data_IF_495621604690
#
_entry.id   IF_495621604690
#
_cell.length_a   1.000
_cell.length_b   1.000
_cell.length_c   1.000
_cell.angle_alpha   90.00
_cell.angle_beta   90.00
_cell.angle_gamma   90.00
#
_symmetry.space_group_name_H-M   'P 1'
#
loop_
_entity.id
_entity.type
_entity.pdbx_description
1 polymer ?
#
# COMPACT_ATOMS: atom_id res chain seq x y z
N UNK A 1 3.09 -32.97 16.14
CA UNK A 1 1.79 -32.83 15.24
C UNK A 1 2.14 -32.34 13.74
N UNK A 2 1.61 -32.98 13.26
CA UNK A 2 1.97 -32.79 11.54
C UNK A 2 1.40 -31.30 11.60
N UNK A 3 1.48 -30.44 10.66
CA UNK A 3 1.01 -29.19 10.30
C UNK A 3 0.27 -29.37 9.24
N UNK A 4 -1.00 -28.56 9.46
CA UNK A 4 -2.07 -28.26 9.02
C UNK A 4 -1.86 -27.73 7.33
N UNK A 5 -2.48 -27.43 6.16
CA UNK A 5 -2.04 -27.31 5.10
C UNK A 5 -1.99 -26.02 5.24
N UNK A 6 -1.13 -25.47 4.40
CA UNK A 6 -0.63 -24.08 4.19
C UNK A 6 -1.68 -23.39 3.93
N UNK A 7 -1.07 -21.59 4.36
CA UNK A 7 -2.31 -20.83 4.56
C UNK A 7 -2.29 -20.53 2.81
N UNK A 8 -2.91 -19.28 2.64
CA UNK A 8 -3.64 -18.98 1.39
C UNK A 8 -2.35 -17.45 0.83
N UNK A 9 -1.52 -16.92 1.70
CA UNK A 9 -0.89 -16.39 1.87
C UNK A 9 -1.16 -14.83 2.24
N UNK A 10 -0.26 -13.72 2.17
CA UNK A 10 -0.79 -12.40 3.13
C UNK A 10 -1.12 -11.72 1.73
N UNK A 11 -2.55 -11.90 2.51
CA UNK A 11 -3.74 -11.02 1.89
C UNK A 11 -4.12 -9.94 2.38
N UNK A 12 -4.17 -9.58 3.57
CA UNK A 12 -4.39 -8.83 4.73
C UNK A 12 -3.43 -8.16 5.56
N UNK A 13 -3.74 -6.45 5.81
CA UNK A 13 -2.62 -5.40 6.41
C UNK A 13 -3.92 -4.16 7.00
N UNK A 14 -3.57 -4.06 8.34
CA UNK A 14 -4.07 -3.16 9.10
C UNK A 14 -3.26 -1.99 9.48
N UNK A 15 -3.28 -0.69 9.46
CA UNK A 15 -3.00 0.30 9.42
C UNK A 15 -3.32 1.50 10.46
N UNK A 16 -3.15 1.98 11.38
CA UNK A 16 -3.62 3.08 12.43
C UNK A 16 -2.97 4.18 11.77
N UNK A 17 -4.14 5.04 11.84
CA UNK A 17 -3.71 6.41 10.93
C UNK A 17 -4.51 7.65 11.72
N UNK A 18 -3.78 8.55 11.54
CA UNK A 18 -4.91 10.01 12.70
C UNK A 18 -5.59 10.25 11.34
N UNK A 19 -5.63 10.84 10.25
CA UNK A 19 -6.40 11.35 9.02
C UNK A 19 -6.63 9.94 7.99
N UNK A 20 -7.97 9.66 8.78
CA UNK A 20 -8.68 8.53 7.93
C UNK A 20 -8.96 9.24 6.40
N UNK A 21 -9.67 9.80 6.65
CA UNK A 21 -10.23 10.38 5.05
C UNK A 21 -9.31 10.85 4.02
N UNK A 22 -8.13 11.15 4.56
CA UNK A 22 -7.16 11.48 3.81
C UNK A 22 -6.05 10.24 3.24
N UNK A 23 -6.33 9.23 3.74
CA UNK A 23 -5.46 8.03 3.63
C UNK A 23 -6.60 7.17 3.33
N UNK A 24 -8.08 6.54 3.06
CA UNK A 24 -8.81 6.27 2.39
C UNK A 24 -8.54 7.09 0.85
N UNK A 25 -8.60 8.51 1.43
CA UNK A 25 -8.59 9.42 -0.50
C UNK A 25 -7.29 8.83 -1.31
N UNK A 26 -6.01 8.64 -0.28
CA UNK A 26 -5.19 8.09 -1.37
C UNK A 26 -5.05 6.67 -1.95
N UNK A 27 -5.89 5.53 -0.96
CA UNK A 27 -5.97 4.46 -1.73
C UNK A 27 -7.00 4.33 -2.57
N UNK A 28 -8.04 4.78 -2.01
CA UNK A 28 -9.49 4.57 -3.65
C UNK A 28 -9.31 5.75 -4.44
N UNK A 29 -8.75 6.84 -4.30
CA UNK A 29 -8.76 8.06 -5.31
C UNK A 29 -7.45 7.86 -6.38
N UNK A 30 -6.09 7.63 -5.45
CA UNK A 30 -5.20 7.63 -6.46
C UNK A 30 -4.67 6.29 -7.11
N UNK A 31 -4.66 5.32 -5.85
CA UNK A 31 -4.43 3.68 -5.97
C UNK A 31 -5.37 3.18 -6.50
N UNK A 32 -6.48 3.03 -6.67
CA UNK A 32 -7.41 2.63 -7.65
C UNK A 32 -8.24 1.46 -6.86
N UNK A 33 -7.90 1.71 -5.28
CA UNK A 33 -9.20 0.56 -4.44
C UNK A 33 -10.38 0.87 -4.39
N UNK A 34 -10.99 0.08 -3.79
CA UNK A 34 -12.86 0.19 -3.67
C UNK A 34 -12.88 0.03 -2.22
N UNK A 35 -13.79 0.78 -1.20
CA UNK A 35 -14.58 0.41 -0.13
C UNK A 35 -15.01 -1.42 -0.21
N UNK A 36 -14.63 -2.06 0.60
CA UNK A 36 -15.60 -2.91 0.69
C UNK A 36 -16.21 -3.38 1.72
N UNK A 37 -15.76 -2.40 2.82
CA UNK A 37 -16.85 -2.87 4.17
C UNK A 37 -16.54 -1.25 5.09
N UNK A 38 -17.86 -0.60 5.35
CA UNK A 38 -17.06 0.27 6.51
C UNK A 38 -18.48 0.03 7.47
N UNK A 39 -17.45 -0.42 8.42
CA UNK A 39 -18.70 -0.67 9.90
C UNK A 39 -19.14 0.55 10.54
N UNK A 40 -18.28 1.47 10.81
CA UNK A 40 -18.13 3.12 11.18
C UNK A 40 -17.66 3.96 10.98
N UNK A 41 -17.59 5.19 11.34
CA UNK A 41 -17.05 6.13 10.91
C UNK A 41 -15.21 7.02 11.22
N UNK A 42 -14.69 5.36 11.67
CA UNK A 42 -13.33 5.18 12.35
C UNK A 42 -12.66 4.06 11.54
N UNK A 43 -13.42 3.09 11.15
CA UNK A 43 -12.76 1.68 10.16
C UNK A 43 -13.64 1.98 8.59
N UNK A 44 -12.62 1.39 8.34
CA UNK A 44 -12.75 1.01 6.72
C UNK A 44 -11.89 0.25 6.26
N UNK A 45 -12.69 -0.62 5.40
CA UNK A 45 -11.88 -1.74 4.88
C UNK A 45 -11.88 -1.57 3.05
N UNK A 46 -10.27 -1.57 2.66
CA UNK A 46 -10.66 -1.58 1.27
C UNK A 46 -9.99 -2.57 0.53
N UNK A 47 -9.94 -3.21 -1.00
CA UNK A 47 -9.63 -3.65 -1.38
C UNK A 47 -9.49 -3.50 -2.88
N UNK A 48 -8.32 -3.97 -3.34
CA UNK A 48 -7.74 -4.11 -4.87
C UNK A 48 -8.67 -5.22 -5.46
N UNK A 49 -9.62 -6.47 -5.09
CA UNK A 49 -9.43 -7.54 -5.62
C UNK A 49 -9.49 -8.86 -5.10
N UNK A 50 -8.60 -8.77 -4.23
CA UNK A 50 -7.89 -10.39 -4.13
C UNK A 50 -6.88 -9.46 -2.39
N UNK A 51 -6.72 -8.98 -2.31
CA UNK A 51 -6.49 -8.03 -1.16
C UNK A 51 -7.11 -7.93 -0.25
N UNK A 52 -6.90 -7.15 1.05
CA UNK A 52 -8.00 -6.38 2.13
C UNK A 52 -6.87 -5.43 2.93
N UNK A 53 -6.98 -4.09 2.73
CA UNK A 53 -6.24 -2.94 3.64
C UNK A 53 -7.38 -2.25 4.44
N UNK A 54 -7.37 -2.33 5.69
CA UNK A 54 -8.01 -2.16 6.82
C UNK A 54 -7.17 -0.86 7.34
N UNK A 55 -7.90 0.59 7.52
CA UNK A 55 -7.43 1.34 8.13
C UNK A 55 -8.24 1.69 9.34
N UNK A 56 -7.80 1.85 10.62
CA UNK A 56 -8.39 2.67 11.82
C UNK A 56 -7.58 3.73 12.34
N UNK A 57 -8.67 4.31 12.48
CA UNK A 57 -8.39 6.16 13.67
C UNK A 57 -7.96 5.61 14.17
N UNK A 58 -6.48 6.49 14.67
CA UNK A 58 -6.48 6.56 16.01
C UNK A 58 -6.54 7.85 16.38
N UNK A 59 -6.34 8.10 18.05
CA UNK A 59 -6.67 9.19 18.54
C UNK A 59 -5.33 10.70 18.20
N UNK A 60 -5.78 11.90 18.14
CA UNK A 60 -4.55 12.61 17.50
C UNK A 60 -3.65 12.74 18.18
N UNK A 61 -3.58 12.50 19.32
CA UNK A 61 -2.23 12.44 20.28
C UNK A 61 -1.23 11.27 19.87
N UNK A 62 -1.77 10.01 19.28
CA UNK A 62 -0.84 9.02 18.73
C UNK A 62 0.68 9.45 18.17
N UNK A 63 1.41 8.99 18.88
CA UNK A 63 2.53 9.08 18.28
C UNK A 63 3.27 7.47 17.68
N UNK A 64 3.58 7.20 16.39
CA UNK A 64 4.30 6.24 15.93
C UNK A 64 5.41 6.13 16.65
N UNK A 65 6.05 4.86 17.17
CA UNK A 65 7.47 4.58 17.15
C UNK A 65 8.34 5.13 16.08
N UNK A 66 9.37 5.61 16.51
CA UNK A 66 10.05 6.37 15.57
C UNK A 66 10.92 4.57 14.91
N UNK A 67 10.87 4.02 15.48
CA UNK A 67 11.48 2.51 15.15
C UNK A 67 10.42 1.16 14.92
N UNK A 68 9.05 1.93 14.19
CA UNK A 68 8.45 1.05 14.04
C UNK A 68 8.50 -0.34 13.28
N UNK A 69 7.79 -1.21 13.37
CA UNK A 69 8.46 -2.75 12.62
C UNK A 69 7.96 -2.32 11.03
N UNK A 70 7.01 -1.82 10.74
CA UNK A 70 6.27 -2.01 9.51
C UNK A 70 7.59 -0.93 8.42
N UNK A 71 8.42 -1.87 7.73
CA UNK A 71 9.07 -0.70 6.90
C UNK A 71 7.94 -0.59 5.79
N UNK A 72 7.47 -1.16 4.68
CA UNK A 72 6.87 -0.82 3.60
C UNK A 72 5.52 -1.57 3.32
N UNK A 73 4.58 -1.18 2.85
CA UNK A 73 3.64 -1.77 1.88
C UNK A 73 3.53 -2.20 0.68
N UNK A 74 3.64 -3.18 -0.41
CA UNK A 74 3.84 -3.17 -1.68
C UNK A 74 2.45 -3.31 -2.66
N UNK A 75 2.15 -2.63 -3.41
CA UNK A 75 1.39 -2.54 -4.51
C UNK A 75 1.70 -3.54 -5.69
N UNK A 76 1.22 -4.40 -6.41
CA UNK A 76 1.62 -4.92 -7.48
C UNK A 76 1.32 -4.41 -9.08
N UNK A 77 2.26 -4.07 -9.61
CA UNK A 77 2.20 -3.35 -10.83
C UNK A 77 2.58 -4.48 -12.39
N UNK A 78 1.72 -4.71 -12.79
CA UNK A 78 1.55 -6.15 -14.19
C UNK A 78 2.47 -5.13 -15.10
N UNK A 79 2.83 -4.57 -15.41
CA UNK A 79 3.73 -3.97 -16.64
C UNK A 79 4.55 -3.13 -16.18
N UNK A 80 6.16 -3.69 -16.70
CA UNK A 80 7.20 -3.07 -16.21
C UNK A 80 7.23 -1.40 -16.80
N UNK A 81 6.50 -0.60 -17.58
CA UNK A 81 6.57 0.20 -18.37
C UNK A 81 5.60 0.97 -17.36
N UNK A 82 4.60 0.54 -16.75
CA UNK A 82 3.87 1.22 -15.94
C UNK A 82 4.05 1.73 -14.74
N UNK A 83 5.52 1.24 -14.40
CA UNK A 83 5.58 1.64 -12.61
C UNK A 83 6.79 3.36 -13.15
N UNK A 84 6.98 3.63 -13.91
CA UNK A 84 7.43 5.13 -14.39
C UNK A 84 5.81 6.17 -14.58
N UNK A 85 5.44 5.64 -15.04
CA UNK A 85 3.96 6.30 -15.07
C UNK A 85 3.04 6.29 -13.84
N UNK A 86 3.14 5.65 -13.21
CA UNK A 86 2.59 5.52 -11.56
C UNK A 86 3.76 6.75 -11.00
N UNK A 87 4.89 6.82 -11.06
CA UNK A 87 5.87 7.97 -10.22
C UNK A 87 5.79 9.19 -10.85
N UNK A 88 5.25 9.26 -12.35
CA UNK A 88 4.88 10.48 -12.65
C UNK A 88 3.05 11.11 -12.10
N UNK A 89 2.46 10.01 -12.52
CA UNK A 89 0.93 10.34 -11.47
C UNK A 89 1.60 10.81 -10.45
N UNK A 90 1.74 9.96 -9.73
CA UNK A 90 1.86 10.39 -7.85
C UNK A 90 2.23 11.55 -7.69
N UNK A 91 3.70 12.01 -8.08
CA UNK A 91 3.98 12.95 -8.29
C UNK A 91 3.41 14.19 -8.69
N UNK A 92 2.64 14.69 -9.68
CA UNK A 92 1.59 15.17 -10.20
C UNK A 92 0.40 15.86 -9.36
N UNK A 93 0.32 14.29 -8.30
CA UNK A 93 -0.69 14.36 -7.61
C UNK A 93 -0.11 15.20 -5.65
N UNK A 94 1.19 15.28 -5.72
CA UNK A 94 1.66 15.63 -4.69
C UNK A 94 2.31 15.17 -3.84
N UNK A 95 2.56 13.69 -4.26
CA UNK A 95 2.46 12.24 -3.24
C UNK A 95 3.97 12.66 -2.96
N UNK A 96 4.35 12.31 -1.83
CA UNK A 96 5.78 12.67 -1.12
C UNK A 96 6.46 11.44 -1.67
N UNK A 97 7.58 11.31 -2.64
CA UNK A 97 8.54 10.62 -2.94
C UNK A 97 9.65 10.24 -2.19
N UNK A 98 9.65 9.28 -1.74
CA UNK A 98 10.76 8.74 -0.89
C UNK A 98 12.00 8.08 -1.26
N UNK A 99 12.10 7.13 -2.83
CA UNK A 99 12.78 6.79 -3.62
C UNK A 99 12.26 6.82 -5.43
N UNK A 100 13.13 7.47 -6.62
CA UNK A 100 12.67 7.52 -7.89
C UNK A 100 12.49 5.69 -8.14
N UNK A 101 11.67 5.61 -9.52
CA UNK A 101 11.95 4.13 -10.23
C UNK A 101 13.59 3.98 -9.98
N UNK A 102 13.68 2.45 -9.85
CA UNK A 102 15.14 1.83 -10.00
C UNK A 102 14.65 0.29 -10.82
N UNK A 103 15.58 0.08 -11.40
CA UNK A 103 15.68 -1.77 -12.11
C UNK A 103 16.53 -2.37 -11.04
N UNK A 104 15.69 -3.32 -9.98
CA UNK A 104 16.93 -4.29 -9.56
C UNK A 104 17.28 -5.39 -10.32
N UNK A 105 18.63 -6.22 -9.82
CA UNK A 105 19.28 -6.95 -10.44
C UNK A 105 18.37 -8.40 -10.95
N UNK A 106 17.45 -8.77 -10.01
CA UNK A 106 16.36 -9.51 -10.32
C UNK A 106 15.42 -8.88 -11.35
N UNK A 107 14.92 -8.43 -12.17
CA UNK A 107 14.10 -7.51 -12.87
C UNK A 107 12.68 -7.26 -12.93
N UNK A 108 13.20 -6.84 -11.38
CA UNK A 108 12.46 -5.73 -10.63
C UNK A 108 12.57 -4.55 -10.47
N UNK A 109 11.41 -3.58 -11.05
CA UNK A 109 11.00 -2.09 -10.64
C UNK A 109 10.68 -1.61 -9.93
N UNK A 110 10.76 -1.06 -9.13
CA UNK A 110 9.91 -0.18 -8.32
C UNK A 110 10.24 1.29 -7.73
N UNK A 111 9.58 2.27 -7.15
CA UNK A 111 9.53 3.12 -6.92
C UNK A 111 9.07 3.24 -5.27
N UNK A 112 9.28 4.56 -4.16
CA UNK A 112 8.81 4.47 -2.73
C UNK A 112 7.90 5.75 -2.99
N UNK A 113 6.94 5.75 -2.44
CA UNK A 113 5.84 7.06 -1.76
C UNK A 113 5.73 6.78 -0.79
N UNK A 114 4.92 8.41 0.32
CA UNK A 114 4.37 7.70 1.34
C UNK A 114 3.14 7.77 1.38
N UNK A 115 2.12 7.39 2.12
CA UNK A 115 0.67 7.63 2.04
C UNK A 115 0.78 9.15 3.34
N UNK A 116 -0.55 9.40 3.31
CA UNK A 116 -0.79 10.76 4.40
C UNK A 116 -0.57 10.59 5.43
N UNK A 117 -0.72 9.20 5.99
CA UNK A 117 -0.14 8.95 7.70
C UNK A 117 1.45 8.56 7.40
N UNK A 118 2.38 9.04 7.10
CA UNK A 118 3.39 8.85 6.67
C UNK A 118 4.38 7.43 6.58
N UNK A 119 3.13 6.37 6.03
CA UNK A 119 3.69 4.76 6.08
C UNK A 119 4.23 4.62 4.45
N UNK A 120 5.28 3.92 4.21
CA UNK A 120 6.17 3.78 3.13
C UNK A 120 5.26 3.09 2.38
N UNK A 121 4.89 3.24 0.92
CA UNK A 121 4.04 2.63 0.06
C UNK A 121 5.03 2.09 -1.25
N UNK A 122 5.19 1.22 -1.59
CA UNK A 122 6.32 0.76 -3.12
C UNK A 122 4.90 0.31 -4.19
N UNK A 123 5.35 0.77 -4.97
CA UNK A 123 4.87 0.47 -6.19
C UNK A 123 5.60 -0.15 -7.23
N UNK A 124 5.60 -1.46 -7.27
CA UNK A 124 6.45 -2.67 -7.86
C UNK A 124 5.97 -3.97 -8.63
N UNK A 125 6.95 -3.66 -9.98
CA UNK A 125 7.08 -4.73 -10.99
C UNK A 125 7.75 -5.99 -10.36
N UNK A 126 7.11 -6.94 -10.47
CA UNK A 126 7.99 -8.08 -9.33
C UNK A 126 7.58 -9.14 -10.73
N UNK A 127 8.42 -9.78 -11.44
CA UNK A 127 8.41 -10.79 -12.35
C UNK A 127 7.58 -12.15 -11.94
N UNK A 128 7.80 -12.45 -11.31
CA UNK A 128 7.12 -14.01 -10.54
C UNK A 128 5.69 -13.41 -9.82
N UNK A 129 5.56 -12.17 -9.36
CA UNK A 129 3.77 -11.58 -8.98
C UNK A 129 3.05 -11.20 -10.62
N UNK A 130 3.86 -10.95 -11.46
CA UNK A 130 3.12 -9.76 -12.52
C UNK A 130 1.78 -11.03 -13.14
N UNK A 131 0.78 -10.63 -13.53
CA UNK A 131 0.48 -10.92 -14.60
C UNK A 131 0.70 -10.85 -15.73
N UNK A 132 0.76 -12.41 -16.60
CA UNK A 132 1.27 -12.46 -17.63
C UNK A 132 0.32 -12.56 -18.59
#
# INVERSE_FOLDING_TARGET
MKQPAATAGLHHVALNVKDLVACEQFYTELLGMRVEWRPDADNVYLTGGSDNLALHRVASDFKPDSAQRLDHIGFVINDIGQVDEWFVFLKSKGVSIVKEPKTHRDGARSFYCRDPAGNTVQLIYHPPLAKK
#
